data_IF_125037540679
#
_entry.id   IF_125037540679
#
_cell.length_a   1.000
_cell.length_b   1.000
_cell.length_c   1.000
_cell.angle_alpha   90.00
_cell.angle_beta   90.00
_cell.angle_gamma   90.00
#
_symmetry.space_group_name_H-M   'P 1'
#
loop_
_entity.id
_entity.type
_entity.pdbx_description
1 polymer ?
#
# COMPACT_ATOMS: atom_id res chain seq x y z
N UNK A 1 -23.33 -6.34 -23.35
CA UNK A 1 -21.84 -7.30 -23.68
C UNK A 1 -21.50 -6.17 -25.04
N UNK A 2 -20.18 -5.93 -24.40
CA UNK A 2 -18.86 -5.25 -26.06
C UNK A 2 -17.91 -6.52 -26.24
N UNK A 3 -17.59 -6.17 -27.26
CA UNK A 3 -16.97 -6.90 -28.27
C UNK A 3 -15.29 -5.39 -29.09
N UNK A 4 -14.60 -6.25 -28.56
CA UNK A 4 -13.12 -5.81 -29.17
C UNK A 4 -12.31 -6.47 -30.22
N UNK A 5 -11.91 -5.70 -31.08
CA UNK A 5 -11.48 -6.70 -32.24
C UNK A 5 -9.81 -7.20 -31.91
N UNK A 6 -8.82 -6.77 -30.66
CA UNK A 6 -7.94 -7.26 -29.75
C UNK A 6 -8.14 -7.05 -28.62
N UNK A 7 -6.90 -7.83 -27.88
CA UNK A 7 -6.81 -7.56 -26.28
C UNK A 7 -6.44 -6.24 -26.28
N UNK A 8 -6.27 -5.28 -27.04
CA UNK A 8 -5.54 -4.26 -26.38
C UNK A 8 -6.76 -2.88 -26.65
N UNK A 9 -7.52 -3.43 -27.20
CA UNK A 9 -8.99 -2.51 -27.34
C UNK A 9 -9.95 -3.00 -26.50
N UNK A 10 -9.69 -4.92 -26.13
CA UNK A 10 -10.91 -4.36 -24.86
C UNK A 10 -10.41 -4.21 -23.58
N UNK A 11 -8.91 -4.28 -23.25
CA UNK A 11 -8.37 -3.21 -22.01
C UNK A 11 -8.70 -2.04 -22.43
N UNK A 12 -8.16 -1.56 -23.20
CA UNK A 12 -8.35 -0.07 -23.34
C UNK A 12 -10.28 0.60 -22.99
N UNK A 13 -11.43 -0.41 -23.75
CA UNK A 13 -12.51 -0.14 -23.52
C UNK A 13 -13.00 -0.60 -21.76
N UNK A 14 -12.45 -1.55 -21.38
CA UNK A 14 -12.36 -2.13 -20.22
C UNK A 14 -11.72 -0.94 -19.02
N UNK A 15 -10.62 -0.20 -19.41
CA UNK A 15 -10.38 0.56 -18.76
C UNK A 15 -11.44 2.02 -18.53
N UNK A 16 -11.80 2.70 -19.36
CA UNK A 16 -12.99 3.59 -19.39
C UNK A 16 -14.50 3.00 -18.74
N UNK A 17 -14.68 1.89 -18.85
CA UNK A 17 -15.80 1.17 -17.88
C UNK A 17 -15.31 1.36 -16.52
N UNK A 18 -14.22 1.11 -16.34
CA UNK A 18 -13.29 1.28 -14.48
C UNK A 18 -13.82 2.75 -14.17
N UNK A 19 -13.13 3.90 -15.23
CA UNK A 19 -13.14 5.25 -14.89
C UNK A 19 -14.59 5.99 -14.75
N UNK A 20 -15.67 5.52 -15.31
CA UNK A 20 -17.13 5.88 -15.21
C UNK A 20 -17.48 5.34 -13.97
N UNK A 21 -17.29 4.38 -13.22
CA UNK A 21 -17.45 3.93 -11.52
C UNK A 21 -17.33 2.29 -11.19
N UNK A 22 -16.22 1.80 -11.40
CA UNK A 22 -15.23 1.19 -11.01
C UNK A 22 -14.18 1.11 -10.61
N UNK A 23 -13.75 2.13 -10.15
CA UNK A 23 -12.18 2.71 -9.60
C UNK A 23 -11.60 2.18 -8.60
N UNK A 24 -10.66 1.94 -8.26
CA UNK A 24 -10.61 1.35 -6.94
C UNK A 24 -11.07 -0.13 -6.51
N UNK A 25 -12.10 -0.40 -7.26
CA UNK A 25 -12.97 -1.65 -6.80
C UNK A 25 -11.86 -2.81 -7.67
N UNK A 26 -12.64 -3.62 -8.48
CA UNK A 26 -12.06 -5.20 -8.61
C UNK A 26 -12.23 -5.25 -10.73
N UNK A 27 -11.44 -5.90 -10.86
CA UNK A 27 -11.24 -6.00 -12.28
C UNK A 27 -11.10 -7.70 -12.46
N UNK A 28 -11.48 -8.27 -13.43
CA UNK A 28 -11.02 -9.39 -13.81
C UNK A 28 -10.87 -9.89 -14.96
N UNK A 29 -9.35 -10.59 -15.84
CA UNK A 29 -9.21 -11.69 -16.78
C UNK A 29 -9.19 -12.62 -16.67
N UNK A 30 -9.82 -13.45 -18.01
CA UNK A 30 -9.44 -14.63 -18.14
C UNK A 30 -8.66 -14.75 -19.39
N UNK A 31 -7.77 -15.77 -19.18
CA UNK A 31 -6.92 -15.53 -20.22
C UNK A 31 -6.01 -17.15 -20.25
N UNK A 32 -4.70 -17.43 -20.77
CA UNK A 32 -4.19 -18.21 -20.42
C UNK A 32 -2.67 -17.86 -19.83
N UNK A 33 -2.85 -18.04 -18.76
CA UNK A 33 -1.64 -17.19 -17.69
C UNK A 33 -0.66 -17.32 -17.76
N UNK A 34 0.02 -18.84 -18.18
CA UNK A 34 0.89 -19.88 -18.44
C UNK A 34 1.75 -19.06 -19.21
N UNK A 35 1.05 -19.26 -20.87
CA UNK A 35 1.55 -18.77 -22.13
C UNK A 35 1.43 -17.45 -22.31
N UNK A 36 0.71 -16.56 -22.00
CA UNK A 36 0.66 -15.44 -21.92
C UNK A 36 1.05 -14.36 -20.89
N UNK A 37 1.87 -14.23 -20.27
CA UNK A 37 2.31 -13.64 -18.70
C UNK A 37 2.29 -11.89 -19.12
N UNK A 38 2.01 -11.49 -20.79
CA UNK A 38 2.23 -10.24 -20.70
C UNK A 38 0.98 -9.94 -20.81
N UNK A 39 -0.33 -10.48 -21.29
CA UNK A 39 -1.55 -10.01 -21.08
C UNK A 39 -2.13 -9.47 -19.18
N UNK A 40 -1.39 -10.60 -18.76
CA UNK A 40 -1.50 -10.35 -17.34
C UNK A 40 -0.95 -9.00 -16.73
N UNK A 41 0.24 -8.54 -17.00
CA UNK A 41 1.04 -7.73 -16.99
C UNK A 41 0.55 -6.29 -17.21
N UNK A 42 -0.05 -6.09 -18.31
CA UNK A 42 -0.20 -5.15 -19.61
C UNK A 42 -2.07 -5.09 -18.82
N UNK A 43 -2.37 -6.03 -18.79
CA UNK A 43 -4.31 -5.52 -17.33
C UNK A 43 -4.08 -5.36 -16.04
N UNK A 44 -2.97 -5.59 -15.74
CA UNK A 44 -2.22 -4.99 -14.55
C UNK A 44 -1.99 -3.68 -14.49
N UNK A 45 -0.94 -3.23 -15.38
CA UNK A 45 -0.71 -1.77 -15.77
C UNK A 45 -1.93 -0.88 -15.55
N UNK A 46 -2.78 -1.00 -16.94
CA UNK A 46 -4.23 -0.41 -17.07
C UNK A 46 -5.14 -0.16 -16.43
N UNK A 47 -5.38 -1.18 -15.68
CA UNK A 47 -6.91 -1.44 -15.00
C UNK A 47 -6.52 -0.40 -13.71
N UNK A 48 -6.56 0.82 -13.46
CA UNK A 48 -7.10 1.26 -11.91
C UNK A 48 -7.99 0.56 -10.64
N UNK A 49 -7.47 -0.36 -10.36
CA UNK A 49 -8.65 -1.35 -9.48
C UNK A 49 -7.44 -1.79 -8.87
N UNK A 50 -7.73 -1.81 -7.26
CA UNK A 50 -6.98 -2.52 -5.87
C UNK A 50 -7.14 -3.56 -6.27
N UNK A 51 -8.21 -4.53 -6.56
CA UNK A 51 -8.19 -6.35 -7.03
C UNK A 51 -8.35 -6.28 -8.24
N UNK A 52 -7.11 -7.15 -8.64
CA UNK A 52 -7.12 -7.73 -10.18
C UNK A 52 -7.12 -9.41 -10.32
N UNK A 53 -8.18 -10.00 -10.61
CA UNK A 53 -8.08 -11.19 -10.01
C UNK A 53 -8.49 -12.10 -11.77
N UNK A 54 -7.42 -13.08 -11.87
CA UNK A 54 -7.11 -13.64 -13.27
C UNK A 54 -7.94 -15.10 -12.81
N UNK A 55 -8.34 -15.81 -13.67
CA UNK A 55 -9.00 -16.99 -13.79
C UNK A 55 -9.99 -17.65 -12.97
N UNK A 56 -10.72 -16.72 -11.82
CA UNK A 56 -11.47 -16.73 -11.45
C UNK A 56 -12.61 -15.75 -11.28
N UNK A 57 -13.85 -16.42 -10.69
CA UNK A 57 -15.06 -15.77 -10.38
C UNK A 57 -14.72 -13.93 -9.83
N UNK A 58 -15.41 -13.58 -10.52
CA UNK A 58 -15.20 -12.03 -9.89
C UNK A 58 -15.67 -11.84 -8.40
N UNK A 59 -16.80 -11.92 -8.16
CA UNK A 59 -17.55 -12.00 -6.97
C UNK A 59 -16.91 -12.43 -5.60
N UNK A 60 -16.59 -13.43 -5.77
CA UNK A 60 -15.73 -15.04 -4.99
C UNK A 60 -14.53 -14.49 -5.16
N UNK A 61 -13.61 -14.36 -5.80
CA UNK A 61 -12.22 -14.27 -5.81
C UNK A 61 -12.08 -13.10 -5.33
N UNK A 62 -12.91 -11.81 -5.19
CA UNK A 62 -12.74 -10.73 -4.41
C UNK A 62 -12.95 -10.46 -3.59
N UNK A 63 -14.01 -11.49 -2.72
CA UNK A 63 -13.90 -11.55 -1.15
C UNK A 63 -12.47 -12.32 -0.82
N UNK A 64 -12.05 -13.03 -1.32
CA UNK A 64 -10.73 -13.69 -0.78
C UNK A 64 -10.85 -15.13 0.05
N UNK A 65 -9.75 -15.85 0.22
CA UNK A 65 -10.17 -17.35 0.53
C UNK A 65 -10.61 -18.39 0.03
N UNK A 66 -11.43 -17.76 -0.85
CA UNK A 66 -12.05 -19.48 -1.50
C UNK A 66 -11.43 -19.71 -2.51
N UNK A 67 -11.10 -18.95 -3.44
CA UNK A 67 -10.03 -18.87 -5.13
C UNK A 67 -8.56 -18.62 -4.52
N UNK A 68 -8.40 -18.12 -3.52
CA UNK A 68 -7.05 -17.57 -3.57
C UNK A 68 -6.95 -17.13 -2.27
N UNK A 69 -5.28 -17.08 -1.90
CA UNK A 69 -4.95 -17.20 -0.54
C UNK A 69 -4.38 -15.69 -0.23
N UNK A 70 -4.21 -14.72 -1.46
CA UNK A 70 -3.37 -13.84 -1.14
C UNK A 70 -4.23 -12.15 -0.74
N UNK A 71 -5.75 -12.39 -1.19
CA UNK A 71 -6.68 -11.44 -0.54
C UNK A 71 -7.31 -12.29 0.76
N UNK A 72 -7.00 -11.62 2.22
CA UNK A 72 -8.21 -11.64 2.81
C UNK A 72 -9.53 -11.92 3.32
N UNK A 73 -10.09 -12.77 3.69
CA UNK A 73 -11.73 -13.04 3.23
C UNK A 73 -12.28 -11.57 4.09
N UNK A 74 -13.47 -11.19 3.51
CA UNK A 74 -14.06 -9.98 3.53
C UNK A 74 -14.96 -9.64 2.32
N UNK A 75 -15.88 -9.01 2.90
CA UNK A 75 -17.06 -8.03 2.45
C UNK A 75 -17.15 -6.84 2.57
N UNK A 76 -15.74 -5.99 3.12
CA UNK A 76 -15.92 -4.91 2.81
C UNK A 76 -14.78 -5.14 2.04
N UNK A 77 -14.66 -4.15 1.04
CA UNK A 77 -13.47 -4.14 0.10
C UNK A 77 -12.84 -2.36 -0.34
N UNK A 78 -11.92 -2.59 0.30
CA UNK A 78 -11.08 -0.74 0.08
C UNK A 78 -11.19 -0.39 -1.71
N UNK A 79 -11.44 0.52 -1.90
CA UNK A 79 -11.12 0.99 -3.47
C UNK A 79 -9.66 1.68 -2.94
N UNK A 80 -9.00 2.25 -2.15
CA UNK A 80 -7.81 2.85 -1.84
C UNK A 80 -8.31 4.41 -2.35
N UNK A 81 -7.26 5.08 -2.04
CA UNK A 81 -7.82 6.90 -2.58
C UNK A 81 -7.91 6.98 -3.63
N UNK A 82 -8.08 6.35 -4.60
CA UNK A 82 -8.55 6.50 -6.41
C UNK A 82 -10.28 6.83 -5.77
N UNK A 83 -10.79 5.90 -5.43
CA UNK A 83 -12.39 5.57 -4.84
C UNK A 83 -12.74 6.32 -3.57
N UNK A 84 -11.63 7.21 -3.04
CA UNK A 84 -12.16 7.71 -2.01
C UNK A 84 -12.05 7.19 -0.40
N UNK A 85 -11.20 6.12 -0.57
CA UNK A 85 -11.21 5.57 0.93
C UNK A 85 -9.65 5.70 1.26
N UNK A 86 -9.55 5.39 2.24
CA UNK A 86 -8.24 5.26 2.99
C UNK A 86 -7.31 4.26 3.36
N UNK A 87 -8.25 3.63 2.44
CA UNK A 87 -7.25 1.66 2.40
C UNK A 87 -7.90 0.89 1.35
N UNK A 88 -7.02 0.15 0.58
CA UNK A 88 -7.28 -0.48 -0.95
C UNK A 88 -7.76 -2.12 -0.54
N UNK A 89 -6.83 -2.27 0.56
CA UNK A 89 -7.26 -3.42 1.15
C UNK A 89 -8.22 -4.16 1.73
N UNK A 90 -8.92 -5.59 1.39
CA UNK A 90 -9.89 -6.62 1.96
C UNK A 90 -10.01 -5.68 4.07
N UNK A 91 -10.97 -5.30 3.98
CA UNK A 91 -11.43 -5.35 5.54
C UNK A 91 -11.08 -6.09 6.56
N UNK A 92 -10.20 -5.95 7.47
CA UNK A 92 -9.87 -7.61 8.32
C UNK A 92 -9.76 -7.13 9.77
N UNK A 93 -9.26 -7.76 11.22
CA UNK A 93 -9.25 -6.98 12.36
C UNK A 93 -8.01 -5.92 12.50
N UNK A 94 -7.04 -5.72 11.67
CA UNK A 94 -5.95 -5.13 12.21
C UNK A 94 -6.68 -3.65 11.76
N UNK A 95 -7.87 -3.19 10.99
CA UNK A 95 -7.94 -2.15 10.38
C UNK A 95 -9.26 -1.54 12.04
N UNK A 96 -9.72 -2.86 13.19
CA UNK A 96 -10.42 -2.39 13.60
C UNK A 96 -9.60 -1.75 15.40
N UNK A 97 -8.25 -2.28 15.12
CA UNK A 97 -7.38 -2.39 16.43
C UNK A 97 -6.98 -0.80 16.33
N UNK A 98 -7.19 0.13 17.44
CA UNK A 98 -6.31 1.07 17.37
C UNK A 98 -5.33 0.52 17.96
N UNK A 99 -4.00 1.19 17.66
CA UNK A 99 -2.34 0.79 18.21
C UNK A 99 -1.82 1.88 19.04
N UNK A 100 -1.42 1.97 19.96
CA UNK A 100 -1.05 2.98 21.17
C UNK A 100 0.49 3.12 20.45
N UNK A 101 1.14 3.80 20.67
CA UNK A 101 2.58 3.93 20.78
C UNK A 101 3.29 5.12 22.10
N UNK A 102 3.97 4.90 22.91
CA UNK A 102 4.53 5.72 23.66
C UNK A 102 6.22 5.96 23.33
N UNK A 103 6.47 6.48 22.66
CA UNK A 103 7.41 6.98 22.22
C UNK A 103 8.19 8.24 23.05
N UNK A 104 9.67 7.91 23.76
CA UNK A 104 10.38 8.91 24.59
C UNK A 104 11.16 9.32 23.59
N UNK A 105 11.69 10.74 23.86
CA UNK A 105 12.69 11.36 23.28
C UNK A 105 13.63 10.56 23.60
N UNK A 106 14.17 10.20 22.15
CA UNK A 106 16.04 9.87 21.96
C UNK A 106 16.53 11.25 21.24
N UNK A 107 18.15 11.20 21.65
CA UNK A 107 19.02 12.07 21.03
C UNK A 107 19.57 11.35 19.66
N UNK A 108 19.37 12.01 18.64
CA UNK A 108 20.11 11.78 17.54
C UNK A 108 21.35 11.51 17.97
N UNK A 109 21.94 10.10 17.90
CA UNK A 109 23.84 10.04 17.76
C UNK A 109 24.72 11.01 17.02
N UNK A 110 24.92 12.21 17.81
CA UNK A 110 26.11 13.29 17.08
C UNK A 110 27.46 11.94 17.23
N UNK A 111 27.51 11.66 15.93
CA UNK A 111 28.90 11.27 16.00
C UNK A 111 30.08 12.25 15.56
N UNK A 112 30.12 12.81 16.67
CA UNK A 112 31.13 13.99 16.20
C UNK A 112 32.56 13.67 17.40
N UNK A 113 33.07 13.18 16.95
CA UNK A 113 34.77 13.00 17.41
C UNK A 113 34.87 14.44 18.51
N UNK A 114 34.61 14.86 19.36
CA UNK A 114 34.44 15.93 20.13
C UNK A 114 36.20 16.52 20.49
N UNK A 115 36.63 17.56 20.31
CA UNK A 115 37.58 17.85 21.22
C UNK A 115 37.21 17.73 22.68
N UNK A 116 38.38 18.16 23.45
CA UNK A 116 38.21 17.50 24.69
C UNK A 116 37.39 18.64 25.89
N UNK A 117 37.07 19.86 25.47
CA UNK A 117 36.35 20.92 26.65
C UNK A 117 34.94 21.78 25.30
N UNK A 118 34.02 20.92 25.22
CA UNK A 118 32.73 21.09 24.66
C UNK A 118 31.24 20.86 25.64
N UNK A 119 30.57 21.37 25.86
CA UNK A 119 29.63 21.18 26.98
C UNK A 119 28.45 22.06 26.26
N UNK A 120 27.61 21.25 26.28
CA UNK A 120 26.53 22.12 25.23
C UNK A 120 25.08 20.87 25.78
N UNK A 121 25.07 20.51 26.82
CA UNK A 121 23.61 19.97 27.21
C UNK A 121 23.32 20.33 28.43
N UNK A 122 21.89 20.68 28.69
CA UNK A 122 21.11 20.83 29.77
C UNK A 122 22.11 20.30 30.89
N UNK A 123 22.42 21.01 32.16
CA UNK A 123 23.37 20.87 33.25
C UNK A 123 24.76 21.04 33.01
N UNK A 124 25.45 20.88 32.04
CA UNK A 124 26.83 20.97 31.69
C UNK A 124 27.21 21.86 32.27
N UNK A 125 27.38 23.68 32.59
CA UNK A 125 26.92 24.81 32.82
C UNK A 125 27.91 24.78 34.43
N UNK A 126 27.45 24.05 35.22
CA UNK A 126 28.40 24.03 36.46
C UNK A 126 29.90 23.67 36.26
N UNK A 127 29.91 21.75 35.89
CA UNK A 127 30.99 21.57 35.66
C UNK A 127 31.90 22.38 34.33
N UNK A 128 31.65 23.09 33.41
CA UNK A 128 32.53 23.97 32.76
C UNK A 128 33.19 25.21 33.28
N UNK A 129 32.52 25.43 34.70
CA UNK A 129 32.87 26.46 34.87
C UNK A 129 33.95 26.11 36.16
N UNK A 130 33.71 24.77 37.08
CA UNK A 130 34.80 24.47 37.62
C UNK A 130 36.42 23.99 36.62
N UNK A 131 36.15 23.63 35.72
CA UNK A 131 37.55 23.18 34.64
C UNK A 131 37.79 24.40 33.97
N UNK A 132 37.24 25.65 34.35
CA UNK A 132 37.99 27.07 33.73
C UNK A 132 38.50 27.40 34.87
N UNK A 133 37.84 27.31 36.42
CA UNK A 133 38.47 28.07 37.45
C UNK A 133 39.88 27.47 38.26
N UNK A 134 40.67 26.45 37.19
CA UNK A 134 41.64 26.22 37.80
C UNK A 134 43.02 26.21 36.54
#
# INVERSE_FOLDING_TARGET
MYHAQNFEDAVHKAEKLVEMGGIGHTSCLYTDQDNCPEHVAYFGDKMKTSRILINTPASQGGIGDLYNFKLAPSLTLGCGSWGGNSISENVGPKHLINTKTVAKRAENMLWHKLPKSIYFRRGCLPIALEEIAN
#
